data_IF_494341270647
#
_entry.id   IF_494341270647
#
_cell.length_a   1.000
_cell.length_b   1.000
_cell.length_c   1.000
_cell.angle_alpha   90.00
_cell.angle_beta   90.00
_cell.angle_gamma   90.00
#
_symmetry.space_group_name_H-M   'P 1'
#
loop_
_entity.id
_entity.type
_entity.pdbx_description
1 polymer ?
#
# COMPACT_ATOMS: atom_id res chain seq x y z
N UNK A 1 33.20 -3.46 12.26
CA UNK A 1 32.38 -4.54 13.24
C UNK A 1 31.14 -5.17 12.87
N UNK A 2 31.51 -6.35 11.79
CA UNK A 2 30.02 -6.77 11.24
C UNK A 2 30.56 -8.25 11.59
N UNK A 3 30.28 -9.44 12.12
CA UNK A 3 30.50 -10.83 12.50
C UNK A 3 29.68 -11.06 11.60
N UNK A 4 30.48 -11.37 9.97
CA UNK A 4 30.08 -12.62 9.35
C UNK A 4 29.92 -14.30 10.12
N UNK A 5 28.79 -13.83 10.63
CA UNK A 5 28.67 -15.42 11.46
C UNK A 5 28.69 -16.62 10.32
N UNK A 6 29.51 -17.43 10.31
CA UNK A 6 29.85 -18.52 9.40
C UNK A 6 28.48 -19.75 10.01
N UNK A 7 27.44 -19.75 8.23
CA UNK A 7 26.40 -20.30 8.88
C UNK A 7 27.06 -22.09 9.13
N UNK A 8 26.45 -22.55 10.39
CA UNK A 8 26.65 -23.77 11.18
C UNK A 8 26.62 -24.71 9.79
N UNK A 9 27.43 -25.84 10.07
CA UNK A 9 27.48 -26.91 9.08
C UNK A 9 26.32 -27.90 9.14
N UNK A 10 25.13 -27.37 9.20
CA UNK A 10 23.71 -28.06 8.94
C UNK A 10 23.55 -27.48 7.42
N UNK A 11 23.53 -28.84 6.73
CA UNK A 11 22.69 -29.12 5.09
C UNK A 11 22.11 -28.33 4.90
N UNK A 12 21.01 -27.55 4.54
CA UNK A 12 20.29 -26.61 4.01
C UNK A 12 18.99 -27.66 4.34
N UNK A 13 18.29 -27.60 5.07
CA UNK A 13 17.31 -28.96 4.82
C UNK A 13 16.75 -28.66 3.62
N UNK A 14 16.80 -29.54 2.79
CA UNK A 14 15.98 -29.43 1.34
C UNK A 14 14.64 -28.98 1.49
N UNK A 15 14.58 -27.70 1.18
CA UNK A 15 13.21 -26.88 1.04
C UNK A 15 12.22 -27.90 0.07
N UNK A 16 11.23 -28.56 0.91
CA UNK A 16 10.33 -29.72 0.16
C UNK A 16 8.98 -29.08 -0.68
N UNK A 17 9.24 -28.89 -1.83
CA UNK A 17 9.03 -28.63 -3.15
C UNK A 17 7.51 -29.12 -3.21
N UNK A 18 5.56 -28.81 -3.52
CA UNK A 18 5.05 -29.42 -3.55
C UNK A 18 5.82 -30.13 -5.34
N UNK A 19 5.24 -31.49 -5.48
CA UNK A 19 5.71 -31.74 -7.19
C UNK A 19 4.81 -31.35 -8.17
N UNK A 20 4.19 -30.03 -8.02
CA UNK A 20 3.56 -28.98 -8.91
C UNK A 20 3.53 -27.41 -8.59
N UNK A 21 4.58 -27.41 -8.27
CA UNK A 21 5.19 -25.98 -8.23
C UNK A 21 5.54 -25.74 -9.25
N UNK A 22 5.04 -24.45 -10.11
CA UNK A 22 5.50 -23.90 -10.96
C UNK A 22 6.74 -22.61 -10.47
N UNK A 23 7.27 -21.89 -11.66
CA UNK A 23 7.67 -20.85 -11.47
C UNK A 23 7.02 -19.30 -11.44
N UNK A 24 5.71 -19.49 -11.94
CA UNK A 24 4.80 -18.80 -11.51
C UNK A 24 3.95 -18.48 -10.13
N UNK A 25 4.39 -19.97 -9.40
CA UNK A 25 3.96 -19.86 -8.06
C UNK A 25 4.80 -19.52 -7.29
N UNK A 26 5.98 -19.85 -7.40
CA UNK A 26 7.49 -19.01 -6.78
C UNK A 26 7.26 -17.42 -7.16
N UNK A 27 6.62 -16.82 -8.09
CA UNK A 27 6.70 -15.51 -8.63
C UNK A 27 5.33 -14.98 -7.65
N UNK A 28 4.22 -15.59 -7.15
CA UNK A 28 3.06 -15.04 -6.61
C UNK A 28 3.60 -15.23 -5.25
N UNK A 29 4.64 -16.07 -4.48
CA UNK A 29 5.22 -16.10 -3.35
C UNK A 29 5.92 -14.87 -2.87
N UNK A 30 6.66 -14.54 -4.19
CA UNK A 30 7.50 -13.53 -3.82
C UNK A 30 6.76 -12.11 -3.65
N UNK A 31 5.72 -12.10 -4.89
CA UNK A 31 5.28 -10.83 -4.55
C UNK A 31 4.57 -10.32 -3.40
N UNK A 32 3.60 -11.65 -2.81
CA UNK A 32 3.10 -11.91 -1.63
C UNK A 32 3.51 -11.64 -0.28
N UNK A 33 4.67 -11.79 -0.11
CA UNK A 33 5.48 -11.62 0.56
C UNK A 33 5.83 -10.02 0.85
N UNK A 34 6.67 -9.22 -0.50
CA UNK A 34 6.94 -7.90 -0.59
C UNK A 34 5.21 -7.15 0.03
N UNK A 35 4.40 -7.61 -0.48
CA UNK A 35 3.03 -6.80 -0.31
C UNK A 35 2.78 -6.66 1.63
N UNK A 36 3.27 -7.83 1.88
CA UNK A 36 3.00 -8.21 3.44
C UNK A 36 4.08 -7.45 4.21
N UNK A 37 5.12 -7.35 3.70
CA UNK A 37 6.38 -6.24 3.87
C UNK A 37 5.46 -4.73 3.98
N UNK A 38 4.13 -4.45 3.23
CA UNK A 38 4.07 -3.19 3.04
C UNK A 38 5.13 -1.96 2.00
N UNK A 39 5.59 -2.92 1.49
CA UNK A 39 6.47 -2.21 -0.13
C UNK A 39 5.95 -1.95 -0.71
N UNK A 40 6.20 -0.63 -1.39
CA UNK A 40 5.44 0.35 -2.61
C UNK A 40 5.50 -0.62 -3.77
N UNK A 41 4.02 -0.63 -4.31
CA UNK A 41 3.80 -1.40 -6.13
C UNK A 41 5.04 -0.97 -6.80
N UNK A 42 5.19 0.29 -6.71
CA UNK A 42 6.46 0.24 -8.28
C UNK A 42 7.85 -0.50 -7.65
N UNK A 43 8.16 -0.33 -5.91
CA UNK A 43 9.50 -1.28 -5.67
C UNK A 43 8.84 -2.96 -6.29
N UNK A 44 7.76 -3.34 -5.87
CA UNK A 44 7.30 -4.45 -6.19
C UNK A 44 7.46 -4.91 -7.86
N UNK A 45 7.30 -4.41 -8.62
CA UNK A 45 6.84 -4.54 -9.90
C UNK A 45 8.17 -4.29 -10.54
N UNK A 46 9.29 -3.43 -10.41
CA UNK A 46 10.73 -3.56 -10.70
C UNK A 46 11.49 -4.74 -10.00
N UNK A 47 11.14 -5.71 -9.10
CA UNK A 47 11.64 -6.53 -8.27
C UNK A 47 10.96 -8.11 -9.24
N UNK A 48 9.65 -7.62 -9.13
CA UNK A 48 9.32 -8.93 -10.16
C UNK A 48 9.44 -8.77 -11.77
N UNK A 49 10.08 -7.95 -12.48
CA UNK A 49 10.31 -7.64 -13.80
C UNK A 49 8.90 -7.10 -14.41
N UNK A 50 7.96 -6.73 -13.95
CA UNK A 50 6.38 -5.87 -14.77
C UNK A 50 6.96 -5.16 -15.28
N UNK A 51 6.48 -4.92 -17.13
CA UNK A 51 7.24 -3.75 -17.08
C UNK A 51 5.83 -2.93 -17.48
N UNK A 52 5.03 -2.87 -16.44
CA UNK A 52 3.72 -1.90 -16.04
C UNK A 52 3.34 -2.76 -14.94
N UNK A 53 3.21 -1.06 -14.32
CA UNK A 53 3.00 -1.61 -12.60
C UNK A 53 1.27 -1.96 -12.45
N UNK A 54 0.36 -1.33 -13.72
CA UNK A 54 -1.00 -1.81 -13.68
C UNK A 54 -0.98 -3.16 -13.44
N UNK A 55 0.09 -4.84 -14.21
CA UNK A 55 -0.05 -6.04 -13.99
C UNK A 55 0.21 -6.38 -12.63
N UNK A 56 0.95 -5.65 -12.16
CA UNK A 56 0.97 -5.95 -10.71
C UNK A 56 -0.38 -5.33 -9.48
N UNK A 57 -0.68 -4.24 -10.45
CA UNK A 57 -2.06 -3.92 -8.97
C UNK A 57 -3.21 -4.89 -9.66
N UNK A 58 -3.48 -5.02 -10.87
CA UNK A 58 -4.12 -5.95 -10.99
C UNK A 58 -4.49 -7.67 -10.89
N UNK A 59 -3.27 -8.23 -10.39
CA UNK A 59 -3.11 -9.26 -10.01
C UNK A 59 -2.89 -9.35 -8.62
N UNK A 60 -2.41 -8.05 -8.14
CA UNK A 60 -2.41 -8.40 -6.59
C UNK A 60 -2.67 -7.36 -5.53
N UNK A 61 -4.06 -6.44 -6.11
CA UNK A 61 -4.73 -5.66 -5.52
C UNK A 61 -5.13 -6.11 -3.96
N UNK A 62 -6.11 -7.47 -4.04
CA UNK A 62 -6.42 -8.17 -3.21
C UNK A 62 -5.47 -8.04 -1.46
N UNK A 63 -4.35 -7.91 -2.33
CA UNK A 63 -3.23 -8.35 -0.73
C UNK A 63 -3.04 -6.86 -0.33
N UNK A 64 -3.48 -6.32 -0.88
CA UNK A 64 -3.15 -4.53 -0.31
C UNK A 64 -4.17 -4.77 1.00
N UNK A 65 -3.78 -4.15 1.92
CA UNK A 65 -4.73 -3.77 3.26
C UNK A 65 -4.95 -2.79 2.93
N UNK A 66 -7.03 -2.99 2.61
CA UNK A 66 -7.81 -1.54 2.77
C UNK A 66 -7.30 -0.31 3.84
N UNK A 67 -6.81 0.80 3.38
CA UNK A 67 -5.99 1.82 3.60
C UNK A 67 -7.30 2.54 4.22
N UNK A 68 -8.67 2.24 4.35
CA UNK A 68 -9.92 3.24 4.55
C UNK A 68 -9.52 3.73 5.95
N UNK A 69 -8.93 3.06 6.59
CA UNK A 69 -8.87 3.65 8.38
C UNK A 69 -7.42 3.96 8.50
N UNK A 70 -6.44 3.96 7.30
CA UNK A 70 -5.49 4.40 7.61
C UNK A 70 -5.11 5.87 6.69
N UNK A 71 -5.75 6.15 5.71
CA UNK A 71 -5.95 7.09 5.01
C UNK A 71 -6.96 8.48 5.74
N UNK A 72 -8.01 7.91 6.71
CA UNK A 72 -9.14 8.48 7.47
C UNK A 72 -7.99 9.41 8.72
N UNK A 73 -7.27 8.56 9.38
CA UNK A 73 -6.23 9.02 10.46
C UNK A 73 -5.48 9.77 9.94
N UNK A 74 -4.32 9.90 8.74
CA UNK A 74 -3.79 10.26 7.78
C UNK A 74 -4.04 11.76 7.68
N UNK A 75 -5.03 12.37 6.92
CA UNK A 75 -6.15 13.20 6.41
C UNK A 75 -6.23 13.57 7.39
N UNK A 76 -6.64 13.12 8.57
CA UNK A 76 -7.12 14.38 9.79
C UNK A 76 -5.77 14.49 10.19
N UNK A 77 -4.79 14.07 10.86
CA UNK A 77 -3.60 14.50 11.31
C UNK A 77 -3.16 15.58 10.78
N UNK A 78 -3.48 15.70 9.45
CA UNK A 78 -2.67 16.96 8.46
C UNK A 78 -3.86 18.03 9.06
N UNK A 79 -5.07 18.25 8.55
CA UNK A 79 -6.47 18.94 8.70
C UNK A 79 -7.21 19.02 9.65
N UNK A 80 -6.63 18.24 10.57
CA UNK A 80 -7.15 18.54 12.01
C UNK A 80 -6.44 19.20 13.15
N UNK A 81 -5.43 19.77 12.44
CA UNK A 81 -4.70 20.96 13.10
C UNK A 81 -5.17 22.37 12.65
N UNK A 82 -5.77 22.27 12.00
CA UNK A 82 -6.01 23.88 10.76
C UNK A 82 -7.35 24.26 11.23
N UNK A 83 -6.66 25.44 12.10
CA UNK A 83 -8.13 26.38 12.78
C UNK A 83 -8.99 26.19 12.05
N UNK A 84 -10.45 25.38 12.10
CA UNK A 84 -11.42 25.24 11.56
C UNK A 84 -12.03 26.77 11.52
N UNK A 85 -12.11 27.40 9.75
CA UNK A 85 -12.11 28.77 9.88
C UNK A 85 -13.84 28.97 10.37
N UNK A 86 -14.19 29.79 10.59
CA UNK A 86 -15.55 29.95 11.54
C UNK A 86 -16.30 29.87 10.37
N UNK A 87 -17.11 29.05 10.00
CA UNK A 87 -17.99 28.79 8.74
C UNK A 87 -18.79 30.13 9.07
N UNK A 88 -19.07 31.56 8.05
CA UNK A 88 -19.44 32.64 8.29
C UNK A 88 -21.19 32.39 8.70
N UNK A 89 -21.84 32.43 9.80
CA UNK A 89 -23.28 32.21 9.67
C UNK A 89 -24.21 33.03 9.09
N UNK A 90 -24.46 32.04 8.15
CA UNK A 90 -25.61 32.33 7.33
C UNK A 90 -26.00 34.10 6.76
N UNK A 91 -25.40 34.32 5.47
CA UNK A 91 -26.07 35.84 5.16
C UNK A 91 -27.32 35.89 5.03
N UNK A 92 -28.04 36.50 5.88
CA UNK A 92 -29.25 36.34 5.43
C UNK A 92 -29.82 36.69 4.02
N UNK A 93 -31.02 36.76 4.00
CA UNK A 93 -31.50 36.68 2.91
C UNK A 93 -31.62 38.03 2.33
N UNK A 94 -30.75 37.89 1.01
CA UNK A 94 -30.92 38.99 0.54
C UNK A 94 -31.70 38.90 -0.84
N UNK A 95 -32.91 38.82 -0.77
CA UNK A 95 -33.51 38.86 -2.19
C UNK A 95 -34.91 39.45 -1.65
N UNK A 96 -34.68 40.34 -0.97
CA UNK A 96 -36.17 41.72 -1.05
C UNK A 96 -35.56 42.92 -1.88
N UNK A 97 -36.00 43.04 -2.69
CA UNK A 97 -36.35 44.33 -3.46
C UNK A 97 -35.11 44.96 -4.64
N UNK A 98 -35.65 44.65 -5.72
CA UNK A 98 -34.96 45.31 -6.77
C UNK A 98 -36.26 45.11 -8.01
N UNK A 99 -37.32 46.16 -7.84
CA UNK A 99 -37.82 46.42 -8.68
C UNK A 99 -37.62 46.70 -10.10
N UNK A 100 -38.09 47.12 -11.16
CA UNK A 100 -40.30 47.37 -11.13
C UNK A 100 -41.06 46.37 -11.81
#
# INVERSE_FOLDING_TARGET
MVRKGRPDGKQPELLRVPAGATMHDLRHIYASLLIKHRENVKTVQKRIGHAKPSITLDTYTHLWPDGEDTTRVAVEAVLGDVPRCPLPSSPRSVFAGQRP
#
